data_IF_977435652884
#
_entry.id   IF_977435652884
#
_cell.length_a   1.000
_cell.length_b   1.000
_cell.length_c   1.000
_cell.angle_alpha   90.00
_cell.angle_beta   90.00
_cell.angle_gamma   90.00
#
_symmetry.space_group_name_H-M   'P 1'
#
loop_
_entity.id
_entity.type
_entity.pdbx_description
1 polymer ?
#
# COMPACT_ATOMS: atom_id res chain seq x y z
N UNK A 1 -31.78 -1.50 10.81
CA UNK A 1 -31.04 -0.32 11.36
C UNK A 1 -29.47 -1.06 11.91
N UNK A 2 -29.72 -1.09 13.38
CA UNK A 2 -28.51 -1.77 13.94
C UNK A 2 -27.45 -2.98 13.18
N UNK A 3 -27.69 -3.45 12.19
CA UNK A 3 -27.13 -4.38 11.67
C UNK A 3 -26.18 -3.96 10.61
N UNK A 4 -26.55 -2.94 10.06
CA UNK A 4 -25.65 -2.11 8.53
C UNK A 4 -24.65 -1.14 9.74
N UNK A 5 -24.87 -0.80 11.00
CA UNK A 5 -23.50 0.35 11.97
C UNK A 5 -22.77 -1.24 12.59
N UNK A 6 -22.73 -1.95 12.58
CA UNK A 6 -22.08 -3.07 13.26
C UNK A 6 -20.93 -3.63 11.74
N UNK A 7 -22.16 -3.70 10.56
CA UNK A 7 -20.86 -3.94 9.48
C UNK A 7 -19.82 -3.11 9.26
N UNK A 8 -20.63 -1.99 9.04
CA UNK A 8 -19.66 -0.54 8.90
C UNK A 8 -18.11 -0.78 9.58
N UNK A 9 -18.55 -0.67 11.17
CA UNK A 9 -17.48 -0.86 12.35
C UNK A 9 -16.64 -1.76 11.80
N UNK A 10 -16.78 -2.82 11.58
CA UNK A 10 -15.82 -4.04 10.98
C UNK A 10 -15.17 -3.48 9.99
N UNK A 11 -15.77 -3.21 8.91
CA UNK A 11 -15.58 -2.59 7.45
C UNK A 11 -14.22 -1.73 8.21
N UNK A 12 -14.39 -0.61 8.67
CA UNK A 12 -13.38 0.52 9.08
C UNK A 12 -12.36 -0.57 9.89
N UNK A 13 -12.26 -1.27 10.84
CA UNK A 13 -11.47 -1.34 11.45
C UNK A 13 -11.07 -2.56 10.55
N UNK A 14 -10.91 -2.98 9.46
CA UNK A 14 -10.35 -3.91 8.48
C UNK A 14 -9.56 -2.77 7.71
N UNK A 15 -9.91 -2.07 7.12
CA UNK A 15 -9.31 -1.07 6.28
C UNK A 15 -8.45 -0.20 7.31
N UNK A 16 -8.34 0.07 8.19
CA UNK A 16 -7.56 0.79 9.45
C UNK A 16 -6.47 -0.12 9.53
N UNK A 17 -6.55 -1.17 10.06
CA UNK A 17 -5.56 -2.12 10.12
C UNK A 17 -4.71 -2.59 8.90
N UNK A 18 -5.38 -2.57 7.72
CA UNK A 18 -4.65 -2.87 6.62
C UNK A 18 -3.80 -1.91 5.91
N UNK A 19 -3.88 -0.75 6.34
CA UNK A 19 -3.18 0.77 6.07
C UNK A 19 -1.61 0.73 6.52
N UNK A 20 -2.07 0.20 8.15
CA UNK A 20 -0.73 0.07 8.54
C UNK A 20 0.08 -1.09 8.96
N UNK A 21 -0.37 -2.34 8.29
CA UNK A 21 -0.34 -3.67 8.33
C UNK A 21 0.19 -4.12 9.95
N UNK A 22 -1.47 -3.59 10.70
CA UNK A 22 -1.32 -3.90 12.25
C UNK A 22 -2.02 -5.17 12.08
N UNK A 23 -1.50 -6.76 12.76
CA UNK A 23 -1.88 -7.41 12.91
C UNK A 23 -3.09 -7.80 13.79
N UNK A 24 -3.77 -8.95 13.20
CA UNK A 24 -4.99 -9.19 13.86
C UNK A 24 -4.94 -10.04 15.55
N UNK A 25 -3.96 -9.83 15.91
CA UNK A 25 -2.85 -10.70 17.26
C UNK A 25 -2.10 -10.41 17.26
N UNK A 26 -1.14 -10.44 18.13
CA UNK A 26 0.26 -10.50 18.80
C UNK A 26 0.28 -9.30 19.18
N UNK A 27 -0.47 -8.05 19.42
CA UNK A 27 0.24 -7.00 19.98
C UNK A 27 -1.51 -6.61 20.84
N UNK A 28 -1.34 -6.00 22.12
CA UNK A 28 -2.06 -5.85 23.20
C UNK A 28 -2.84 -4.68 22.72
N UNK A 29 -4.30 -4.86 23.05
CA UNK A 29 -4.99 -3.46 22.17
C UNK A 29 -4.54 -2.60 22.72
N UNK A 30 -4.22 -2.29 24.15
CA UNK A 30 -3.61 -1.06 24.98
C UNK A 30 -2.35 -0.11 24.45
N UNK A 31 -1.19 -1.21 23.52
CA UNK A 31 -0.23 -0.69 22.54
C UNK A 31 -0.56 -0.68 21.11
N UNK A 32 -1.58 -0.75 20.44
CA UNK A 32 -1.65 -0.79 19.12
C UNK A 32 -1.21 0.38 18.97
N UNK A 33 -1.99 1.42 19.41
CA UNK A 33 -1.32 3.34 19.37
C UNK A 33 0.13 3.15 18.76
N UNK A 34 1.05 2.62 20.02
CA UNK A 34 2.26 2.83 19.69
C UNK A 34 2.70 2.03 18.86
N UNK A 35 2.40 0.89 18.24
CA UNK A 35 2.65 0.08 16.77
C UNK A 35 2.08 1.05 15.78
N UNK A 36 1.01 1.66 15.55
CA UNK A 36 0.31 2.16 14.97
C UNK A 36 1.03 3.59 14.82
N UNK A 37 1.16 4.37 15.64
CA UNK A 37 2.26 5.38 15.42
C UNK A 37 3.62 4.95 15.14
N UNK A 38 4.44 3.81 15.65
CA UNK A 38 6.14 3.89 15.24
C UNK A 38 5.67 3.53 13.35
N UNK A 39 4.86 2.86 12.87
CA UNK A 39 4.30 2.76 11.60
C UNK A 39 4.04 3.87 11.09
N UNK A 40 3.65 5.05 11.03
CA UNK A 40 3.31 6.02 10.68
C UNK A 40 4.49 7.13 10.31
N UNK A 41 5.17 7.25 11.21
CA UNK A 41 6.11 7.56 11.26
C UNK A 41 7.37 7.03 10.24
N UNK A 42 7.65 5.91 10.81
CA UNK A 42 8.55 5.26 9.41
C UNK A 42 8.41 5.37 8.00
N UNK A 43 7.02 5.21 7.78
CA UNK A 43 6.04 5.12 6.64
C UNK A 43 6.24 7.24 6.00
N UNK A 44 5.77 8.10 6.76
CA UNK A 44 6.08 9.55 6.50
C UNK A 44 7.25 9.53 6.08
N UNK A 45 8.92 9.31 7.24
CA UNK A 45 10.43 9.22 7.08
C UNK A 45 10.35 8.64 5.39
N UNK A 46 9.82 7.68 5.05
CA UNK A 46 9.84 6.75 3.52
C UNK A 46 9.36 7.47 2.20
N UNK A 47 8.43 7.83 2.55
CA UNK A 47 7.34 9.16 1.90
C UNK A 47 8.36 10.24 1.33
N UNK A 48 8.90 10.79 2.30
CA UNK A 48 9.53 12.26 2.19
C UNK A 48 11.23 11.40 1.69
N UNK A 49 11.13 10.66 1.23
CA UNK A 49 13.00 10.03 0.72
C UNK A 49 13.57 10.04 1.96
N UNK A 50 13.51 10.76 3.02
CA UNK A 50 14.37 10.04 4.40
C UNK A 50 14.38 8.94 4.36
N UNK A 51 14.92 8.14 3.57
CA UNK A 51 14.56 6.45 3.56
C UNK A 51 15.52 5.87 4.42
N UNK A 52 17.14 6.34 5.43
CA UNK A 52 17.82 6.21 6.27
C UNK A 52 16.58 5.83 7.38
N UNK A 53 16.00 6.98 7.94
CA UNK A 53 15.20 7.85 9.00
C UNK A 53 14.03 6.07 8.92
N UNK A 54 13.64 6.05 7.74
CA UNK A 54 12.20 4.91 7.83
C UNK A 54 12.77 3.64 8.17
N UNK A 55 14.34 3.07 7.51
CA UNK A 55 14.46 1.99 7.77
C UNK A 55 15.27 2.28 9.62
N UNK A 56 15.81 2.99 10.21
CA UNK A 56 15.97 3.73 11.87
C UNK A 56 14.47 3.06 12.26
N UNK A 57 13.30 3.66 11.92
CA UNK A 57 12.21 3.66 12.51
C UNK A 57 11.56 2.28 12.84
N UNK A 58 11.89 1.66 11.06
CA UNK A 58 11.61 -0.02 10.95
C UNK A 58 12.04 -0.66 12.19
N UNK A 59 13.67 -0.70 12.61
CA UNK A 59 14.29 -1.38 13.32
C UNK A 59 13.89 -1.11 14.41
N UNK A 60 13.33 0.00 14.96
CA UNK A 60 12.69 0.58 16.16
C UNK A 60 11.62 -0.54 16.43
N UNK A 61 10.57 -0.26 15.60
CA UNK A 61 9.41 -0.98 15.18
C UNK A 61 9.69 -2.40 15.39
N UNK A 62 10.32 -2.95 14.64
CA UNK A 62 10.84 -4.89 15.06
C UNK A 62 11.32 -4.97 16.69
N UNK A 63 11.78 -3.91 16.85
CA UNK A 63 12.28 -4.16 18.26
C UNK A 63 11.42 -4.22 19.30
N UNK A 64 10.37 -3.27 19.25
CA UNK A 64 9.20 -3.13 20.37
C UNK A 64 8.15 -4.04 19.92
N UNK A 65 7.70 -4.13 18.52
CA UNK A 65 7.28 -5.31 18.25
C UNK A 65 7.48 -6.55 17.45
N UNK A 66 8.36 -7.61 18.03
CA UNK A 66 9.05 -8.13 17.67
C UNK A 66 7.51 -9.49 16.57
N UNK A 67 8.11 -10.13 15.93
CA UNK A 67 6.92 -11.11 14.70
C UNK A 67 6.46 -10.01 14.34
N UNK A 68 5.82 -8.78 14.36
CA UNK A 68 4.73 -7.98 13.93
C UNK A 68 5.14 -7.99 12.32
N UNK A 69 4.58 -7.46 11.86
CA UNK A 69 4.50 -7.53 9.87
C UNK A 69 5.37 -6.24 8.81
N UNK A 70 5.10 -5.22 10.35
CA UNK A 70 4.97 -3.91 10.36
C UNK A 70 6.62 -3.10 9.64
N UNK A 71 7.60 -4.01 10.07
CA UNK A 71 8.46 -3.32 9.93
C UNK A 71 9.04 -3.42 8.49
N UNK A 72 8.96 -5.22 8.05
CA UNK A 72 8.99 -5.75 6.63
C UNK A 72 8.30 -4.92 5.53
N UNK A 73 6.99 -4.70 5.84
CA UNK A 73 6.12 -3.27 4.73
C UNK A 73 6.49 -2.52 5.09
N UNK A 74 7.66 -1.77 6.11
CA UNK A 74 8.26 -0.58 5.55
C UNK A 74 9.77 -0.37 5.02
N UNK A 75 9.92 -1.73 5.25
CA UNK A 75 11.84 -2.02 4.48
C UNK A 75 10.83 -2.25 2.41
N UNK A 76 9.52 -2.76 2.71
CA UNK A 76 9.32 -3.58 1.31
C UNK A 76 8.91 -1.59 0.62
N UNK A 77 8.82 -0.89 1.30
CA UNK A 77 8.62 0.49 0.55
C UNK A 77 9.48 1.42 0.54
N UNK A 78 10.47 1.10 1.19
CA UNK A 78 11.59 1.85 1.05
C UNK A 78 12.81 1.07 -0.03
N UNK A 79 12.49 0.09 0.16
CA UNK A 79 13.24 -0.69 -1.28
C UNK A 79 12.74 -0.49 -2.45
N UNK A 80 11.27 -0.22 -2.58
CA UNK A 80 10.64 0.07 -3.85
C UNK A 80 10.77 1.35 -4.48
N UNK A 81 11.37 2.30 -3.66
CA UNK A 81 11.78 3.76 -4.25
C UNK A 81 13.34 3.92 -4.02
N UNK A 82 14.25 2.68 -3.64
CA UNK A 82 15.84 3.46 -3.91
C UNK A 82 16.37 1.84 -4.24
N UNK A 83 16.08 0.97 -4.33
CA UNK A 83 16.46 -0.32 -5.12
C UNK A 83 15.95 -0.88 -6.75
N UNK A 84 17.19 -1.17 -7.07
CA UNK A 84 17.09 -1.91 -8.49
C UNK A 84 15.49 -2.89 -8.45
N UNK A 85 14.29 -2.82 -9.72
CA UNK A 85 13.23 -3.36 -9.08
C UNK A 85 12.66 -4.94 -8.70
N UNK A 86 13.54 -5.87 -9.82
CA UNK A 86 14.22 -7.16 -8.92
C UNK A 86 14.25 -7.62 -7.72
N UNK A 87 15.42 -6.06 -6.88
CA UNK A 87 16.26 -6.28 -5.47
C UNK A 87 14.92 -6.13 -4.37
N UNK A 88 13.87 -5.28 -4.71
CA UNK A 88 13.43 -4.70 -4.17
C UNK A 88 11.75 -5.51 -4.09
N UNK A 89 11.53 -5.95 -5.14
CA UNK A 89 10.33 -6.88 -4.99
C UNK A 89 10.74 -8.29 -4.11
N UNK A 90 11.89 -9.05 -4.20
CA UNK A 90 11.94 -10.33 -3.40
C UNK A 90 11.62 -10.14 -1.84
N UNK A 91 12.37 -8.82 -1.34
CA UNK A 91 11.59 -8.33 0.00
C UNK A 91 9.81 -7.88 -0.17
N UNK A 92 9.94 -7.08 -1.08
CA UNK A 92 8.24 -7.35 -0.87
C UNK A 92 7.40 -8.28 -1.09
N UNK A 93 7.59 -9.47 -2.22
CA UNK A 93 7.34 -10.69 -2.51
C UNK A 93 7.00 -11.03 -0.04
N UNK A 94 8.40 -10.92 0.30
CA UNK A 94 8.12 -11.54 1.75
C UNK A 94 7.76 -10.74 2.65
N UNK A 95 7.54 -9.82 2.31
CA UNK A 95 6.48 -9.12 3.50
C UNK A 95 4.70 -8.44 3.20
N UNK A 96 4.72 -9.21 1.89
CA UNK A 96 3.41 -9.84 1.55
C UNK A 96 2.96 -11.19 2.01
N UNK A 97 3.81 -12.20 1.73
CA UNK A 97 3.74 -13.57 2.85
C UNK A 97 3.37 -13.29 4.31
N UNK A 98 3.97 -12.18 5.15
CA UNK A 98 4.14 -11.86 6.42
C UNK A 98 3.20 -11.07 6.16
N UNK A 99 2.46 -10.45 5.75
CA UNK A 99 1.28 -9.35 5.91
C UNK A 99 0.33 -9.93 4.62
N UNK A 100 -0.22 -10.66 4.62
CA UNK A 100 -1.10 -11.27 3.58
C UNK A 100 -2.50 -9.87 3.32
N UNK A 101 -3.33 -9.04 4.40
CA UNK A 101 -4.31 -8.52 4.33
C UNK A 101 -3.12 -7.08 3.92
N UNK A 102 -2.25 -6.69 4.53
CA UNK A 102 -1.75 -5.01 4.08
C UNK A 102 -1.72 -4.91 2.72
N UNK A 103 -2.17 -3.58 2.45
CA UNK A 103 -2.07 -3.09 1.13
C UNK A 103 -0.88 -2.96 0.76
N UNK A 104 0.12 -2.19 1.65
CA UNK A 104 1.11 -1.48 0.45
C UNK A 104 2.22 -2.54 0.06
N UNK A 105 2.76 -3.93 0.67
CA UNK A 105 3.48 -4.49 -0.13
C UNK A 105 2.94 -4.89 -1.69
N UNK A 106 1.56 -5.31 -1.40
CA UNK A 106 1.04 -5.30 -3.06
C UNK A 106 0.85 -4.48 -3.93
N UNK A 107 0.25 -3.09 -3.54
CA UNK A 107 0.63 -1.81 -4.64
C UNK A 107 2.18 -1.74 -4.40
N UNK A 108 3.42 -1.60 -3.43
CA UNK A 108 4.83 -1.67 -4.42
C UNK A 108 5.36 -2.82 -5.30
N UNK A 109 4.85 -3.85 -5.25
CA UNK A 109 4.92 -4.83 -6.34
C UNK A 109 3.96 -4.34 -6.90
N UNK A 110 3.18 -3.92 -7.67
CA UNK A 110 2.45 -3.90 -9.21
C UNK A 110 3.07 -2.69 -9.11
N UNK A 111 3.58 -2.01 -8.60
CA UNK A 111 4.87 -0.48 -9.36
C UNK A 111 6.10 -1.17 -9.74
N UNK A 112 6.48 -1.79 -9.06
CA UNK A 112 7.99 -3.14 -9.00
C UNK A 112 7.67 -3.95 -10.56
N UNK A 113 6.75 -4.58 -10.76
CA UNK A 113 6.09 -5.44 -11.66
C UNK A 113 6.23 -4.41 -12.78
N UNK A 114 5.39 -3.31 -12.73
CA UNK A 114 5.39 -2.43 -13.82
C UNK A 114 6.65 -2.27 -14.53
N UNK A 115 7.19 -1.16 -13.69
CA UNK A 115 8.71 -1.59 -14.21
C UNK A 115 10.28 -2.46 -14.54
N UNK A 116 9.67 -3.49 -14.23
CA UNK A 116 10.27 -4.68 -14.73
C UNK A 116 9.36 -4.75 -16.15
N UNK A 117 8.39 -4.37 -16.48
CA UNK A 117 7.50 -4.38 -18.46
C UNK A 117 6.66 -5.72 -18.09
N UNK A 118 6.53 -6.42 -16.48
CA UNK A 118 5.60 -7.37 -16.30
C UNK A 118 3.91 -6.42 -16.03
N UNK A 119 3.39 -6.00 -16.79
CA UNK A 119 2.34 -5.28 -16.90
C UNK A 119 1.13 -6.40 -16.94
N UNK A 120 0.68 -7.42 -17.26
CA UNK A 120 -0.36 -8.27 -16.97
C UNK A 120 -0.47 -8.34 -15.31
N UNK A 121 0.83 -8.75 -14.64
CA UNK A 121 1.48 -9.01 -13.08
C UNK A 121 0.92 -7.97 -12.39
N UNK A 122 1.35 -6.43 -12.72
CA UNK A 122 0.94 -5.19 -12.45
C UNK A 122 -0.01 -5.06 -11.97
N UNK A 123 -1.26 -5.39 -12.82
CA UNK A 123 -2.75 -5.16 -13.01
C UNK A 123 -3.44 -6.09 -11.98
N UNK A 124 -2.44 -7.36 -11.48
CA UNK A 124 -3.11 -8.58 -11.10
C UNK A 124 -2.74 -7.90 -9.16
N UNK A 125 -1.49 -7.54 -9.39
CA UNK A 125 -0.98 -6.76 -7.92
C UNK A 125 -2.11 -5.42 -7.51
N UNK A 126 -2.38 -4.33 -8.45
CA UNK A 126 -2.98 -3.42 -7.87
C UNK A 126 -4.89 -3.65 -7.66
N UNK A 127 -4.58 -4.37 -8.78
CA UNK A 127 -6.51 -4.88 -8.59
C UNK A 127 -6.58 -5.74 -7.12
N UNK A 128 -5.62 -5.99 -6.87
CA UNK A 128 -5.80 -7.00 -5.59
C UNK A 128 -5.75 -6.33 -4.66
N UNK A 129 -4.86 -4.96 -4.47
CA UNK A 129 -4.35 -3.81 -3.45
C UNK A 129 -5.18 -3.09 -3.03
N UNK A 130 -6.53 -2.37 -4.18
CA UNK A 130 -7.73 -1.94 -4.17
C UNK A 130 -8.44 -2.91 -3.58
N UNK A 131 -8.69 -4.21 -3.71
CA UNK A 131 -10.11 -5.21 -3.39
C UNK A 131 -9.76 -5.09 -1.91
N UNK A 132 -8.14 -4.77 -1.41
CA UNK A 132 -8.16 -4.72 0.36
C UNK A 132 -8.41 -3.38 0.81
N UNK A 133 -7.78 -2.35 0.18
CA UNK A 133 -7.94 -1.26 0.51
C UNK A 133 -8.47 -0.11 -0.64
N UNK A 134 -9.20 0.52 -0.80
CA UNK A 134 -9.80 1.45 -1.89
C UNK A 134 -10.18 2.82 -1.15
N UNK A 135 -9.57 3.35 -0.47
CA UNK A 135 -9.89 4.63 0.24
C UNK A 135 -8.70 5.54 -0.20
N UNK A 136 -7.50 4.97 -0.53
CA UNK A 136 -6.35 5.80 -1.32
C UNK A 136 -5.85 6.16 -2.87
N UNK A 137 -6.13 6.77 -3.36
CA UNK A 137 -6.23 7.54 -4.28
C UNK A 137 -4.84 6.86 -5.19
N UNK A 138 -3.65 6.96 -4.84
CA UNK A 138 -2.70 6.01 -5.56
C UNK A 138 -2.80 4.72 -6.39
N UNK A 139 -3.22 4.12 -5.67
CA UNK A 139 -3.58 2.45 -6.57
C UNK A 139 -4.68 2.73 -7.63
N UNK A 140 -5.67 4.04 -7.13
CA UNK A 140 -6.65 4.23 -8.45
C UNK A 140 -5.72 4.44 -9.88
N UNK A 141 -5.07 5.71 -9.55
CA UNK A 141 -3.60 5.98 -10.77
C UNK A 141 -2.73 5.10 -11.34
N UNK A 142 -2.40 4.21 -10.21
CA UNK A 142 -1.15 3.62 -10.69
C UNK A 142 -1.87 2.19 -12.21
N UNK A 143 -3.25 1.98 -11.57
CA UNK A 143 -4.15 0.75 -11.86
C UNK A 143 -4.89 1.42 -13.81
N UNK A 144 -4.94 2.64 -13.18
CA UNK A 144 -4.85 3.54 -14.78
C UNK A 144 -4.17 3.49 -15.51
N UNK A 145 -2.99 3.29 -15.65
CA UNK A 145 -1.79 4.16 -15.75
C UNK A 145 -1.50 2.46 -16.51
N UNK A 146 -1.45 1.14 -15.78
CA UNK A 146 -1.59 0.27 -16.22
C UNK A 146 -2.67 -0.40 -17.10
N UNK A 147 -3.61 0.10 -17.18
CA UNK A 147 -5.08 0.11 -18.35
C UNK A 147 -4.77 0.29 -19.21
N UNK A 148 -4.15 1.93 -19.70
CA UNK A 148 -3.47 2.24 -20.60
C UNK A 148 -2.30 1.98 -21.38
N UNK A 149 -1.80 1.20 -20.72
CA UNK A 149 -0.32 0.30 -20.97
C UNK A 149 -1.00 -0.90 -21.68
N UNK A 150 -1.47 -1.34 -21.16
CA UNK A 150 -2.26 -2.76 -21.68
C UNK A 150 -3.02 -2.56 -23.29
N UNK A 151 -3.75 -1.13 -23.22
CA UNK A 151 -4.22 -0.59 -24.48
C UNK A 151 -6.28 -1.05 -23.46
N UNK A 152 -6.30 -1.53 -22.49
CA UNK A 152 -7.53 -2.14 -22.02
C UNK A 152 -8.35 -0.73 -21.37
N UNK A 153 -9.12 -0.16 -22.45
CA UNK A 153 -9.74 1.19 -22.86
C UNK A 153 -11.29 0.97 -22.26
N UNK A 154 -11.83 -0.79 -21.55
CA UNK A 154 -12.82 -0.73 -20.98
C UNK A 154 -12.73 -0.55 -19.66
N UNK A 155 -11.68 -1.64 -19.24
CA UNK A 155 -11.19 -1.37 -17.78
C UNK A 155 -11.15 0.14 -17.31
N UNK A 156 -10.21 0.38 -18.15
CA UNK A 156 -9.68 1.90 -17.60
C UNK A 156 -10.85 3.13 -17.58
N UNK A 157 -11.92 2.97 -18.18
CA UNK A 157 -13.37 3.24 -17.92
C UNK A 157 -14.25 3.04 -17.11
N UNK A 158 -14.44 2.32 -17.10
CA UNK A 158 -14.90 1.52 -15.32
C UNK A 158 -14.17 1.79 -13.84
N UNK A 159 -13.26 1.61 -14.40
CA UNK A 159 -11.95 2.23 -13.35
C UNK A 159 -12.33 4.05 -12.74
N UNK A 160 -11.99 4.46 -13.95
CA UNK A 160 -12.51 5.89 -13.90
C UNK A 160 -13.66 6.48 -13.39
N UNK A 161 -15.18 5.98 -13.55
CA UNK A 161 -16.03 5.99 -13.35
C UNK A 161 -16.23 5.49 -11.86
N UNK A 162 -15.57 4.27 -11.40
CA UNK A 162 -15.66 4.35 -9.71
C UNK A 162 -14.67 5.00 -9.03
N UNK A 163 -13.95 5.49 -9.44
CA UNK A 163 -13.49 6.26 -8.82
C UNK A 163 -14.07 7.73 -9.05
N UNK A 164 -14.39 8.25 -9.84
CA UNK A 164 -15.37 9.17 -9.72
C UNK A 164 -16.72 9.25 -8.25
N UNK A 165 -17.19 8.36 -8.39
CA UNK A 165 -18.11 7.91 -7.52
C UNK A 165 -17.54 7.99 -5.82
N UNK A 166 -17.06 7.47 -5.76
CA UNK A 166 -15.68 7.57 -4.79
C UNK A 166 -15.22 8.62 -4.19
N UNK A 167 -14.10 9.53 -5.15
CA UNK A 167 -14.31 10.63 -4.63
C UNK A 167 -14.59 12.05 -4.95
N UNK A 168 -15.00 11.95 -6.11
CA UNK A 168 -15.96 13.23 -6.75
C UNK A 168 -15.01 13.75 -7.50
N UNK A 169 -14.10 13.47 -8.16
CA UNK A 169 -13.03 14.15 -9.29
C UNK A 169 -12.52 13.05 -9.95
N UNK A 170 -11.95 13.75 -11.07
CA UNK A 170 -11.65 12.83 -12.31
C UNK A 170 -10.13 12.18 -12.27
N UNK A 171 -10.60 10.77 -12.46
CA UNK A 171 -8.95 9.67 -12.53
C UNK A 171 -8.15 10.05 -13.40
N UNK A 172 -6.74 10.97 -12.56
CA UNK A 172 -5.93 11.03 -13.95
C UNK A 172 -5.03 9.48 -13.48
N UNK A 173 -4.54 8.61 -14.32
CA UNK A 173 -3.28 7.75 -14.39
C UNK A 173 -1.85 8.41 -14.23
N UNK A 174 -1.23 7.57 -12.98
CA UNK A 174 0.14 7.98 -13.06
C UNK A 174 0.54 6.88 -12.12
N UNK A 175 2.15 6.89 -12.58
CA UNK A 175 3.03 5.55 -12.12
C UNK A 175 4.39 6.42 -11.53
N UNK A 176 4.88 5.70 -10.33
CA UNK A 176 6.09 6.32 -9.73
C UNK A 176 7.55 6.10 -11.20
N UNK A 177 8.12 7.12 -10.88
CA UNK A 177 8.50 8.02 -10.10
C UNK A 177 7.43 9.36 -10.12
N UNK A 178 6.55 9.50 -11.30
CA UNK A 178 6.43 11.09 -11.79
C UNK A 178 5.32 11.13 -10.88
N UNK A 179 4.56 9.91 -10.34
CA UNK A 179 3.03 10.38 -9.81
C UNK A 179 3.04 10.74 -8.40
N UNK A 180 3.97 10.39 -7.73
CA UNK A 180 3.67 10.98 -6.34
C UNK A 180 3.90 12.61 -5.86
N UNK A 181 3.07 13.34 -5.31
CA UNK A 181 3.04 14.63 -5.14
C UNK A 181 4.31 14.30 -4.06
N UNK A 182 5.46 15.14 -4.70
CA UNK A 182 6.74 16.16 -4.41
C UNK A 182 5.82 16.83 -3.02
N UNK A 183 6.62 16.59 -2.12
CA UNK A 183 6.13 17.82 -0.97
C UNK A 183 6.86 18.39 -1.57
N UNK A 184 6.08 19.75 -1.98
CA UNK A 184 6.61 21.50 -2.38
C UNK A 184 7.59 21.57 -0.38
#
# INVERSE_FOLDING_TARGET
MKGAESSQILADCKRLRRLVALPARGIPLDREHEYVSAFERARQEALSGRHEEALREADALQKTFPGTPGAAVIACLVDGRQKPPGVARKACESARSAAPEAFLPRYVLGLLRFAEGRIAEARAELESALDLEDSTTSAWSSLAAVYEKLGDQASAKDLAARYRARFGSDLQPALWPAGWPHSK
#
